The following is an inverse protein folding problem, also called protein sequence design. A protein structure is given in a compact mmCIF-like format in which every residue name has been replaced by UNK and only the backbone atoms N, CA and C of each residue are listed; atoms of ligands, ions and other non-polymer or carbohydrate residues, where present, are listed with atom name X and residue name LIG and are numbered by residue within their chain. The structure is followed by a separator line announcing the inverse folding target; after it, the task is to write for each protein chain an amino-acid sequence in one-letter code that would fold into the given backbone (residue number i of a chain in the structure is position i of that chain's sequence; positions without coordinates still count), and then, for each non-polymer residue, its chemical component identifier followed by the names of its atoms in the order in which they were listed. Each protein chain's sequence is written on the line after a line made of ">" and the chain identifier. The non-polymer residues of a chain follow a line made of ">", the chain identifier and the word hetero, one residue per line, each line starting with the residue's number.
data_IF_878421616405
#
_entry.id   IF_878421616405
#
_cell.length_a   1.000
_cell.length_b   1.000
_cell.length_c   1.000
_cell.angle_alpha   90.00
_cell.angle_beta   90.00
_cell.angle_gamma   90.00
#
_symmetry.space_group_name_H-M   'P 1'
#
loop_
_entity.id
_entity.type
_entity.pdbx_description
1 polymer ?
#
# COMPACT_ATOMS: atom_id res chain seq x y z
N UNK A 1 -5.55 4.86 -46.82
CA UNK A 1 -4.45 4.41 -46.17
C UNK A 1 -3.77 5.65 -45.91
N UNK A 2 -3.79 6.20 -44.42
CA UNK A 2 -3.27 7.20 -43.93
C UNK A 2 -2.31 6.91 -43.00
N UNK A 3 -0.46 6.87 -42.96
CA UNK A 3 0.25 6.63 -42.36
C UNK A 3 0.03 6.62 -40.55
N UNK A 4 -0.03 5.84 -39.66
CA UNK A 4 -0.37 5.69 -38.42
C UNK A 4 0.80 6.59 -37.87
N UNK A 5 -0.03 7.45 -37.15
CA UNK A 5 1.23 8.12 -36.25
C UNK A 5 2.01 7.12 -35.19
N UNK A 6 3.19 6.92 -35.91
CA UNK A 6 4.26 6.40 -35.17
C UNK A 6 4.18 7.33 -33.46
N UNK A 7 3.49 6.58 -32.43
CA UNK A 7 3.11 6.70 -31.02
C UNK A 7 5.08 6.56 -30.47
N UNK A 8 5.91 7.28 -30.84
CA UNK A 8 7.29 7.05 -30.22
C UNK A 8 6.55 7.05 -29.05
N UNK A 9 7.28 6.25 -27.86
CA UNK A 9 7.13 6.68 -26.12
C UNK A 9 8.23 7.72 -26.05
N UNK A 10 7.80 8.61 -25.94
CA UNK A 10 8.38 10.00 -25.45
C UNK A 10 9.28 9.04 -23.96
N UNK A 11 10.64 8.34 -24.61
CA UNK A 11 11.72 8.05 -24.01
C UNK A 11 11.54 9.57 -22.78
N UNK A 12 10.40 9.98 -21.82
CA UNK A 12 10.89 11.16 -20.45
C UNK A 12 12.06 10.31 -19.96
N UNK A 13 13.34 11.12 -20.26
CA UNK A 13 14.66 10.91 -19.40
C UNK A 13 13.66 11.42 -17.84
N UNK A 14 13.67 10.25 -16.97
CA UNK A 14 13.63 10.61 -15.75
C UNK A 14 15.04 11.01 -15.22
N UNK A 15 14.47 12.55 -15.57
CA UNK A 15 15.53 13.80 -14.37
C UNK A 15 15.15 12.88 -12.99
N UNK A 16 16.59 12.96 -12.80
CA UNK A 16 16.56 11.98 -11.32
C UNK A 16 16.11 12.24 -10.17
N UNK A 17 16.03 11.85 -8.68
CA UNK A 17 15.34 12.17 -8.01
C UNK A 17 16.13 13.73 -7.69
N UNK A 18 15.53 14.56 -7.80
CA UNK A 18 16.65 16.33 -6.71
C UNK A 18 17.28 16.17 -5.62
N UNK A 19 16.43 14.92 -4.62
CA UNK A 19 17.81 14.95 -3.44
C UNK A 19 19.10 14.20 -3.84
N UNK A 20 20.20 14.43 -3.74
CA UNK A 20 21.83 14.08 -3.59
C UNK A 20 21.45 11.86 -3.06
N UNK A 21 21.47 10.93 -3.47
CA UNK A 21 21.96 10.00 -2.64
C UNK A 21 22.61 9.60 -1.36
N UNK A 22 23.03 10.97 -0.84
CA UNK A 22 23.08 11.08 0.42
C UNK A 22 21.82 11.53 1.15
N UNK A 23 20.93 11.82 0.65
CA UNK A 23 20.03 12.21 2.01
C UNK A 23 19.36 11.02 2.06
N UNK A 24 18.90 10.76 3.65
CA UNK A 24 18.34 9.95 4.05
C UNK A 24 16.69 9.66 4.19
N UNK A 25 16.39 9.23 4.21
CA UNK A 25 14.61 9.04 3.94
C UNK A 25 13.67 9.06 5.42
N UNK A 26 13.01 9.89 5.24
CA UNK A 26 11.95 10.53 6.75
C UNK A 26 11.52 8.92 7.06
N UNK A 27 11.30 9.40 8.90
CA UNK A 27 10.84 8.07 9.31
C UNK A 27 9.32 8.67 9.57
N UNK A 28 8.35 7.92 9.66
CA UNK A 28 6.86 8.29 9.68
C UNK A 28 6.44 7.71 11.07
N UNK A 29 7.26 6.55 11.60
CA UNK A 29 6.56 5.52 12.91
C UNK A 29 7.29 6.39 13.66
N UNK A 30 5.84 6.73 14.85
CA UNK A 30 6.68 7.74 16.08
C UNK A 30 7.43 6.65 17.16
N UNK A 31 7.38 5.52 17.46
CA UNK A 31 7.71 4.65 18.01
C UNK A 31 9.01 4.81 17.46
N UNK A 32 9.46 4.77 16.63
CA UNK A 32 10.72 4.55 15.97
C UNK A 32 11.48 6.00 15.89
N UNK A 33 10.87 6.79 15.98
CA UNK A 33 11.18 8.18 16.52
C UNK A 33 11.57 8.20 18.05
N UNK A 34 10.99 7.74 18.35
CA UNK A 34 11.27 7.54 20.30
C UNK A 34 12.67 7.08 20.82
N UNK A 35 12.92 6.05 19.65
CA UNK A 35 14.30 5.48 19.89
C UNK A 35 15.75 5.75 20.36
N UNK A 36 16.35 6.02 21.02
CA UNK A 36 17.68 6.87 21.21
C UNK A 36 18.48 6.20 19.62
N UNK A 37 18.76 7.18 18.71
CA UNK A 37 19.95 6.63 17.67
C UNK A 37 20.91 6.34 17.92
N UNK A 38 21.72 5.44 17.15
CA UNK A 38 22.48 4.76 17.05
C UNK A 38 24.10 6.15 17.20
N UNK A 39 24.70 5.82 17.82
CA UNK A 39 25.87 6.70 17.46
C UNK A 39 26.42 6.71 16.32
N UNK A 40 26.61 5.57 15.56
CA UNK A 40 27.22 5.70 13.95
C UNK A 40 25.77 5.80 13.10
N UNK A 41 24.60 6.68 13.68
CA UNK A 41 23.61 6.57 12.63
C UNK A 41 23.62 7.86 11.90
N UNK A 42 23.75 7.23 10.09
CA UNK A 42 23.84 8.31 9.53
C UNK A 42 23.18 9.64 9.37
N UNK A 43 21.78 9.60 10.27
CA UNK A 43 21.06 10.63 10.24
C UNK A 43 21.01 11.71 11.13
N UNK A 44 22.49 11.75 12.27
CA UNK A 44 23.23 12.78 12.69
C UNK A 44 23.63 13.81 12.12
N UNK A 45 24.39 13.01 10.84
CA UNK A 45 25.00 13.96 10.33
C UNK A 45 24.91 14.25 8.86
N UNK A 46 23.82 13.31 8.64
CA UNK A 46 23.14 13.44 6.56
C UNK A 46 21.99 13.99 6.85
N UNK A 47 21.60 14.75 5.64
CA UNK A 47 20.35 15.77 5.88
C UNK A 47 19.40 14.72 5.46
N UNK A 48 18.13 15.24 6.11
CA UNK A 48 16.83 14.11 5.91
C UNK A 48 16.07 14.76 4.50
N UNK A 49 15.45 14.10 3.91
CA UNK A 49 14.27 13.88 2.58
C UNK A 49 12.89 14.78 3.86
N UNK A 50 11.98 15.28 3.11
CA UNK A 50 10.97 15.83 3.99
C UNK A 50 10.01 15.04 3.99
N UNK A 51 9.08 14.28 4.49
CA UNK A 51 8.19 13.53 4.57
C UNK A 51 6.94 13.29 3.48
N UNK A 52 6.61 12.28 2.94
CA UNK A 52 5.62 12.38 1.72
C UNK A 52 4.27 12.88 2.40
N UNK A 53 3.75 13.76 1.14
CA UNK A 53 2.31 14.10 1.63
C UNK A 53 1.18 12.91 2.42
N UNK A 54 1.57 11.78 1.47
CA UNK A 54 0.73 10.59 2.14
C UNK A 54 0.87 10.21 3.88
N UNK A 55 1.84 10.43 3.98
CA UNK A 55 2.48 9.43 5.26
C UNK A 55 2.42 11.03 6.43
N UNK A 56 1.72 10.09 7.60
CA UNK A 56 1.83 11.08 9.00
C UNK A 56 1.85 9.76 10.02
N UNK A 57 2.35 10.59 11.23
CA UNK A 57 2.79 9.76 12.59
C UNK A 57 1.49 9.75 13.39
N UNK A 58 0.24 9.84 12.62
CA UNK A 58 -1.15 9.24 13.86
C UNK A 58 -0.95 8.07 13.55
N UNK A 59 -1.74 7.75 14.41
CA UNK A 59 -2.50 6.38 14.80
C UNK A 59 -3.19 5.65 13.89
N UNK A 60 -3.85 6.69 12.92
CA UNK A 60 -4.77 6.18 11.96
C UNK A 60 -4.08 6.03 10.71
N UNK A 61 -2.60 6.48 10.54
CA UNK A 61 -2.27 5.80 9.68
C UNK A 61 -1.76 4.32 9.26
N UNK A 62 -1.89 3.90 7.92
CA UNK A 62 -2.02 2.98 7.55
C UNK A 62 -1.20 2.44 6.29
N UNK A 63 -0.27 2.07 6.31
CA UNK A 63 0.34 2.43 4.62
C UNK A 63 0.06 1.16 3.83
N UNK A 64 -0.65 0.40 3.98
CA UNK A 64 -1.42 -0.85 3.00
C UNK A 64 -2.79 0.08 2.50
N UNK A 65 -3.62 0.37 3.58
CA UNK A 65 -4.95 1.36 2.93
C UNK A 65 -4.41 2.07 2.49
N UNK A 66 -3.34 2.96 2.62
CA UNK A 66 -2.77 3.96 1.62
C UNK A 66 -2.61 3.55 0.53
N UNK A 67 -1.88 2.65 0.24
CA UNK A 67 -0.90 2.25 -0.98
C UNK A 67 -2.31 1.08 -1.69
N UNK A 68 -3.20 0.66 -0.73
CA UNK A 68 -4.36 -0.04 -1.89
C UNK A 68 -5.52 1.49 -2.44
N UNK A 69 -5.63 2.86 -1.82
CA UNK A 69 -6.31 3.50 -2.16
C UNK A 69 -5.28 4.54 -3.58
N UNK A 70 -4.22 3.97 -3.47
CA UNK A 70 -2.94 4.55 -4.69
C UNK A 70 -4.01 3.86 -5.86
N UNK A 71 -3.76 2.66 -5.71
CA UNK A 71 -3.82 1.57 -6.46
C UNK A 71 -5.54 1.81 -7.20
N UNK A 72 -6.44 2.04 -6.31
CA UNK A 72 -8.31 2.61 -6.85
C UNK A 72 -7.54 3.77 -7.38
N UNK A 73 -6.73 4.86 -7.09
CA UNK A 73 -6.85 6.44 -7.74
C UNK A 73 -6.36 6.07 -9.40
N UNK A 74 -7.36 7.30 -10.38
CA UNK A 74 -7.52 7.19 -11.46
C UNK A 74 -7.21 8.40 -11.69
N UNK A 75 -6.22 8.79 -12.42
CA UNK A 75 -6.15 10.36 -13.14
C UNK A 75 -5.66 11.48 -12.22
N UNK A 76 -5.02 10.93 -11.08
CA UNK A 76 -4.51 11.72 -9.73
C UNK A 76 -5.50 11.97 -9.01
N UNK A 77 -6.99 11.78 -9.07
CA UNK A 77 -7.68 12.12 -8.31
C UNK A 77 -7.90 11.33 -6.70
N UNK A 78 -7.09 11.65 -5.99
CA UNK A 78 -7.08 11.09 -5.36
C UNK A 78 -8.21 11.18 -3.86
N UNK A 79 -9.08 12.40 -3.98
CA UNK A 79 -10.17 12.86 -2.71
C UNK A 79 -11.18 11.91 -3.36
N UNK A 80 -11.49 11.68 -4.59
CA UNK A 80 -12.69 11.05 -5.44
C UNK A 80 -12.05 9.39 -5.02
N UNK A 81 -10.79 8.63 -4.84
CA UNK A 81 -10.24 8.04 -4.36
C UNK A 81 -10.72 7.45 -2.54
N UNK A 82 -10.45 8.45 -2.13
CA UNK A 82 -10.41 8.60 -0.54
C UNK A 82 -12.08 8.08 -0.54
N UNK A 83 -12.92 8.94 -0.51
CA UNK A 83 -14.20 8.91 -1.12
C UNK A 83 -14.96 7.49 -0.66
N UNK A 84 -14.30 6.90 -1.88
CA UNK A 84 -14.94 5.73 -2.36
C UNK A 84 -14.68 4.15 -1.32
N UNK A 85 -13.30 4.82 -0.78
CA UNK A 85 -12.23 4.07 -0.06
C UNK A 85 -13.65 4.59 1.65
N UNK A 86 -13.66 5.32 1.77
CA UNK A 86 -14.66 5.55 3.00
C UNK A 86 -16.07 5.15 2.93
N UNK A 87 -16.63 5.52 1.70
CA UNK A 87 -18.40 4.81 1.62
C UNK A 87 -18.25 2.93 1.50
N UNK A 88 -17.01 2.23 1.10
CA UNK A 88 -16.71 0.74 1.39
C UNK A 88 -16.57 0.54 2.60
N UNK A 89 -15.64 0.81 3.45
CA UNK A 89 -15.21 0.42 4.84
C UNK A 89 -16.97 1.25 5.67
N UNK A 90 -17.36 1.80 5.32
CA UNK A 90 -19.23 2.55 5.81
C UNK A 90 -19.94 1.23 5.27
N UNK A 91 -20.00 0.77 3.73
CA UNK A 91 -20.50 0.16 3.76
C UNK A 91 -20.36 -1.90 4.39
N UNK A 92 -19.05 -2.08 4.53
CA UNK A 92 -18.78 -3.35 5.45
C UNK A 92 -19.12 -3.05 6.86
N UNK A 93 -19.07 -1.60 7.34
CA UNK A 93 -18.88 -2.17 9.03
C UNK A 93 -21.14 -2.00 9.30
N UNK A 94 -21.69 -1.34 8.43
CA UNK A 94 -22.85 -1.29 8.40
C UNK A 94 -23.26 -2.75 8.23
N UNK A 95 -22.86 -3.86 6.93
CA UNK A 95 -23.04 -5.21 6.85
C UNK A 95 -22.89 -5.84 8.63
N UNK A 96 -21.72 -5.89 8.69
CA UNK A 96 -21.19 -6.30 9.93
C UNK A 96 -21.92 -5.95 11.30
N UNK A 97 -22.46 -4.83 11.57
CA UNK A 97 -23.40 -4.51 12.66
C UNK A 97 -24.59 -4.82 12.37
N UNK A 98 -25.32 -4.96 11.46
CA UNK A 98 -26.56 -5.80 10.86
C UNK A 98 -26.61 -7.27 11.25
N UNK A 99 -25.29 -7.59 10.96
CA UNK A 99 -25.12 -9.15 11.51
C UNK A 99 -25.11 -9.19 12.76
N UNK A 100 -24.51 -8.48 13.46
CA UNK A 100 -23.88 -8.19 14.72
C UNK A 100 -25.46 -8.21 15.43
N UNK A 101 -26.37 -7.38 15.15
CA UNK A 101 -27.89 -7.09 15.55
C UNK A 101 -28.76 -7.94 15.72
N UNK A 102 -28.53 -9.29 14.70
CA UNK A 102 -29.71 -10.14 14.20
C UNK A 102 -28.61 -11.65 14.71
N UNK A 103 -27.63 -11.45 15.52
CA UNK A 103 -27.47 -12.67 16.70
C UNK A 103 -28.35 -12.66 18.00
N UNK A 104 -29.10 -13.70 18.03
CA UNK A 104 -29.80 -14.07 19.79
C UNK A 104 -28.43 -14.48 20.88
N UNK A 105 -27.26 -14.76 20.11
CA UNK A 105 -26.86 -15.62 21.56
C UNK A 105 -25.51 -14.41 21.73
N UNK A 106 -24.80 -14.52 22.96
CA UNK A 106 -23.63 -13.44 22.98
C UNK A 106 -22.53 -14.09 22.28
N UNK A 107 -22.22 -15.29 22.38
CA UNK A 107 -21.22 -16.11 21.67
C UNK A 107 -21.10 -15.94 20.32
N UNK A 108 -21.96 -15.97 19.32
CA UNK A 108 -22.02 -15.64 18.47
C UNK A 108 -21.61 -14.44 17.45
N UNK A 109 -21.87 -13.65 19.02
CA UNK A 109 -21.76 -11.95 18.84
C UNK A 109 -20.60 -11.61 18.91
N UNK A 110 -19.54 -12.57 19.82
CA UNK A 110 -18.21 -12.69 19.93
C UNK A 110 -17.20 -12.54 18.72
N UNK A 111 -17.79 -13.76 17.93
CA UNK A 111 -17.21 -14.25 16.83
C UNK A 111 -17.63 -12.93 15.50
N UNK A 112 -18.14 -12.18 16.00
CA UNK A 112 -18.59 -11.44 14.51
C UNK A 112 -17.33 -9.77 14.82
N UNK A 113 -16.20 -9.67 13.77
CA UNK A 113 -15.54 -8.91 13.93
C UNK A 113 -16.35 -7.85 13.22
N UNK A 114 -16.52 -6.51 14.11
CA UNK A 114 -17.46 -5.59 13.23
C UNK A 114 -16.33 -4.37 13.41
N UNK A 115 -15.21 -4.21 12.94
CA UNK A 115 -14.07 -3.30 12.51
C UNK A 115 -13.29 -3.87 11.42
N UNK A 116 -13.73 -2.72 10.44
CA UNK A 116 -13.25 -3.04 9.11
C UNK A 116 -12.05 -3.38 8.32
N UNK A 117 -11.18 -2.68 9.29
CA UNK A 117 -9.84 -2.69 9.06
C UNK A 117 -9.06 -3.65 9.35
N UNK A 118 -9.81 -4.51 10.33
CA UNK A 118 -9.22 -5.91 10.22
C UNK A 118 -9.67 -6.65 9.29
N UNK A 119 -10.80 -6.88 8.77
CA UNK A 119 -11.51 -7.82 8.21
C UNK A 119 -10.29 -7.37 6.64
N UNK A 120 -10.43 -6.11 6.48
CA UNK A 120 -9.68 -5.56 5.33
C UNK A 120 -8.17 -6.23 4.88
N UNK A 121 -7.38 -6.27 6.04
CA UNK A 121 -6.31 -7.00 6.66
C UNK A 121 -6.11 -8.54 6.43
N UNK A 122 -6.64 -8.99 6.95
CA UNK A 122 -7.58 -10.09 6.71
C UNK A 122 -7.65 -10.60 5.38
N UNK A 123 -9.10 -9.83 4.59
CA UNK A 123 -9.00 -10.56 3.59
C UNK A 123 -7.61 -10.34 2.37
N UNK A 124 -7.27 -9.18 2.31
CA UNK A 124 -5.70 -9.07 1.45
C UNK A 124 -4.97 -10.46 1.75
N UNK A 125 -4.67 -10.76 2.87
CA UNK A 125 -3.63 -11.96 3.72
C UNK A 125 -4.39 -13.06 2.89
N UNK A 126 -5.58 -13.68 2.80
CA UNK A 126 -6.26 -14.37 2.36
C UNK A 126 -6.28 -14.90 1.19
N UNK A 127 -6.51 -13.57 -0.02
CA UNK A 127 -6.33 -13.15 -1.53
C UNK A 127 -4.96 -13.45 -1.94
N UNK A 128 -4.03 -13.11 -1.24
CA UNK A 128 -2.14 -13.19 -1.22
C UNK A 128 -2.07 -14.40 -1.84
N UNK A 129 -0.74 -14.77 -3.11
CA UNK A 129 -1.01 -15.78 -3.52
C UNK A 129 0.51 -16.34 -2.69
N UNK A 130 0.62 -17.23 -2.17
CA UNK A 130 2.06 -18.15 -1.97
C UNK A 130 3.17 -18.08 -2.86
N UNK A 131 2.47 -18.47 -3.71
CA UNK A 131 3.90 -18.86 -5.09
C UNK A 131 3.64 -17.97 -6.48
N UNK A 132 4.79 -17.05 -7.09
CA UNK A 132 4.65 -17.17 -8.09
C UNK A 132 5.85 -17.26 -8.97
N UNK A 133 4.95 -17.56 -10.40
CA UNK A 133 5.47 -18.28 -11.69
C UNK A 133 6.38 -16.81 -12.25
N UNK A 134 7.70 -17.27 -12.38
CA UNK A 134 8.92 -16.51 -13.05
C UNK A 134 9.30 -16.86 -14.51
N UNK A 135 8.98 -16.15 -15.69
CA UNK A 135 9.76 -16.85 -17.28
C UNK A 135 11.59 -16.83 -16.83
N UNK A 136 11.78 -18.31 -17.03
CA UNK A 136 13.31 -18.08 -16.64
C UNK A 136 13.34 -18.66 -18.11
N UNK A 137 14.42 -18.09 -19.23
CA UNK A 137 14.35 -18.89 -20.48
C UNK A 137 15.79 -19.27 -20.88
N UNK A 138 15.80 -20.47 -21.20
CA UNK A 138 16.88 -21.58 -21.22
C UNK A 138 16.86 -22.43 -22.61
N UNK A 139 18.09 -22.00 -23.39
CA UNK A 139 18.04 -22.47 -24.79
C UNK A 139 16.78 -22.12 -25.83
N UNK A 140 16.38 -21.13 -25.36
CA UNK A 140 15.13 -20.15 -26.51
C UNK A 140 13.82 -20.88 -25.96
N UNK A 141 13.41 -21.46 -24.73
CA UNK A 141 12.23 -21.52 -24.64
C UNK A 141 12.27 -21.00 -23.16
N UNK A 142 10.88 -20.43 -22.88
CA UNK A 142 10.28 -19.71 -21.66
C UNK A 142 10.42 -20.81 -20.75
N UNK A 143 10.34 -21.04 -19.56
CA UNK A 143 10.14 -21.85 -18.41
C UNK A 143 8.98 -20.94 -17.37
N UNK A 144 7.74 -21.69 -16.87
CA UNK A 144 7.41 -20.61 -15.78
C UNK A 144 8.02 -21.51 -14.83
N UNK A 145 9.35 -20.51 -14.30
CA UNK A 145 9.81 -21.81 -12.95
C UNK A 145 9.06 -21.01 -11.73
N UNK A 146 8.40 -21.58 -10.83
CA UNK A 146 8.03 -21.47 -9.57
C UNK A 146 9.34 -20.66 -8.38
N UNK A 147 8.87 -19.82 -8.33
CA UNK A 147 10.01 -19.09 -7.07
C UNK A 147 9.36 -18.69 -5.63
N UNK A 148 9.88 -19.34 -4.59
CA UNK A 148 9.20 -18.88 -3.20
C UNK A 148 8.76 -17.31 -3.19
N UNK A 149 8.29 -17.36 -1.88
CA UNK A 149 7.88 -15.49 -1.99
C UNK A 149 9.23 -15.23 -1.27
#
# INVERSE_FOLDING_TARGET
>A
RICGSCFTPNLINKRTSIWNPTYQDPIADKSELDLPLSEDDPRKYRPIKPLFHSDATTFFHDPVLITFTHMVMKDGRKDLAQRIMANCFEYIKRKQVKKWLACNSDEERKEIECNPWKIFHKAIENCTPVLKLMPATRGGITYQVNRGK
#
